data_IF_557094357437
#
_entry.id   IF_557094357437
#
_cell.length_a   1.000
_cell.length_b   1.000
_cell.length_c   1.000
_cell.angle_alpha   90.00
_cell.angle_beta   90.00
_cell.angle_gamma   90.00
#
_symmetry.space_group_name_H-M   'P 1'
#
loop_
_entity.id
_entity.type
_entity.pdbx_description
1 polymer ?
#
# COMPACT_ATOMS: atom_id res chain seq x y z
N UNK A 1 27.79 57.11 -32.87
CA UNK A 1 27.96 56.81 -34.17
C UNK A 1 26.59 55.83 -34.69
N UNK A 2 25.41 56.77 -35.25
CA UNK A 2 23.86 55.75 -35.70
C UNK A 2 23.50 54.48 -35.66
N UNK A 3 22.30 54.18 -34.66
CA UNK A 3 21.33 53.99 -35.44
C UNK A 3 20.74 52.87 -35.60
N UNK A 4 19.40 52.74 -34.95
CA UNK A 4 17.96 51.98 -35.10
C UNK A 4 18.36 51.07 -36.18
N UNK A 5 17.30 49.94 -35.92
CA UNK A 5 15.85 49.32 -36.56
C UNK A 5 15.41 48.26 -36.55
N UNK A 6 14.48 48.10 -35.26
CA UNK A 6 13.19 47.50 -35.73
C UNK A 6 12.61 45.95 -36.15
N UNK A 7 12.05 45.39 -35.49
CA UNK A 7 11.00 45.09 -35.97
C UNK A 7 10.54 43.89 -34.96
N UNK A 8 9.16 44.04 -34.62
CA UNK A 8 8.42 42.74 -33.80
C UNK A 8 7.66 41.92 -35.30
N UNK A 9 7.71 41.06 -35.04
CA UNK A 9 6.66 39.87 -35.49
C UNK A 9 6.25 38.94 -34.36
N UNK A 10 5.01 38.89 -33.96
CA UNK A 10 3.98 37.77 -33.31
C UNK A 10 3.30 36.72 -33.98
N UNK A 11 3.13 35.43 -33.59
CA UNK A 11 2.56 34.99 -34.36
C UNK A 11 1.08 35.25 -33.57
N UNK A 12 -0.12 35.34 -34.58
CA UNK A 12 -1.22 34.72 -34.01
C UNK A 12 -1.40 33.31 -34.06
N UNK A 13 -2.17 33.05 -33.08
CA UNK A 13 -2.70 31.87 -32.83
C UNK A 13 -4.34 32.31 -33.16
N UNK A 14 -4.90 31.59 -34.13
CA UNK A 14 -6.34 31.61 -34.58
C UNK A 14 -6.93 30.63 -34.13
N UNK A 15 -7.85 30.91 -33.09
CA UNK A 15 -8.64 29.73 -32.54
C UNK A 15 -9.93 29.75 -34.05
N UNK A 16 -10.42 28.34 -34.38
CA UNK A 16 -11.04 27.54 -35.11
C UNK A 16 -12.00 27.07 -34.49
N UNK A 17 -13.42 27.23 -34.54
CA UNK A 17 -14.88 26.87 -33.88
C UNK A 17 -15.28 26.56 -35.28
N UNK A 18 -15.16 24.90 -35.02
CA UNK A 18 -16.35 24.42 -36.71
C UNK A 18 -17.18 23.90 -35.55
N UNK A 19 -18.48 23.94 -35.78
CA UNK A 19 -19.59 22.92 -35.23
C UNK A 19 -20.08 22.49 -36.35
N UNK A 20 -20.49 21.14 -36.33
CA UNK A 20 -21.83 20.63 -37.30
C UNK A 20 -21.10 19.19 -38.22
N UNK A 21 -21.62 17.90 -38.24
CA UNK A 21 -22.65 17.35 -38.31
C UNK A 21 -22.56 16.28 -37.78
N UNK A 22 -23.49 15.88 -37.60
CA UNK A 22 -23.92 14.22 -37.38
C UNK A 22 -23.24 13.06 -38.43
N UNK A 23 -23.46 12.43 -37.30
CA UNK A 23 -23.69 10.58 -37.99
C UNK A 23 -24.07 9.92 -37.10
N UNK A 24 -24.76 9.01 -37.78
CA UNK A 24 -25.55 8.04 -36.85
C UNK A 24 -24.47 6.28 -36.82
N UNK A 25 -23.89 5.80 -35.58
CA UNK A 25 -22.98 4.86 -36.19
C UNK A 25 -22.76 4.12 -34.51
N UNK A 26 -24.17 3.25 -34.87
CA UNK A 26 -24.32 2.25 -34.07
C UNK A 26 -23.48 1.24 -33.78
N UNK A 27 -22.89 1.43 -32.24
CA UNK A 27 -21.99 0.57 -31.56
C UNK A 27 -23.18 0.15 -30.24
N UNK A 28 -22.92 -1.51 -30.21
CA UNK A 28 -23.69 -2.31 -29.19
C UNK A 28 -23.11 -1.94 -27.70
N UNK A 29 -23.87 -1.39 -26.77
CA UNK A 29 -23.51 -1.42 -25.15
C UNK A 29 -24.14 -2.95 -24.58
N UNK A 30 -22.90 -3.51 -24.42
CA UNK A 30 -22.94 -4.49 -23.66
C UNK A 30 -23.32 -4.24 -21.95
N UNK A 31 -24.25 -3.99 -21.68
CA UNK A 31 -24.27 -3.62 -20.46
C UNK A 31 -24.63 -5.42 -19.80
N UNK A 32 -23.63 -5.75 -18.89
CA UNK A 32 -23.89 -6.31 -17.68
C UNK A 32 -24.89 -6.56 -17.46
N UNK A 33 -26.05 -7.34 -17.21
CA UNK A 33 -26.98 -7.96 -16.43
C UNK A 33 -26.39 -8.33 -15.37
N UNK A 34 -27.52 -7.96 -13.90
CA UNK A 34 -27.24 -7.75 -12.87
C UNK A 34 -28.47 -9.27 -12.53
N UNK A 35 -27.42 -10.54 -12.54
CA UNK A 35 -27.96 -11.65 -11.87
C UNK A 35 -28.41 -12.04 -10.34
N UNK A 36 -29.46 -11.65 -10.00
CA UNK A 36 -30.42 -11.67 -8.89
C UNK A 36 -29.97 -13.66 -8.10
N UNK A 37 -29.36 -13.57 -7.13
CA UNK A 37 -29.51 -14.53 -6.62
C UNK A 37 -30.62 -14.93 -5.56
N UNK A 38 -31.50 -15.62 -6.07
CA UNK A 38 -32.50 -16.17 -5.33
C UNK A 38 -32.61 -16.97 -4.05
N UNK A 39 -32.94 -16.64 -2.96
CA UNK A 39 -33.19 -17.20 -1.59
C UNK A 39 -33.21 -18.52 -1.97
N UNK A 40 -32.35 -19.62 -1.16
CA UNK A 40 -33.31 -20.99 -1.07
C UNK A 40 -33.24 -21.16 0.79
N UNK A 41 -34.39 -21.04 1.00
CA UNK A 41 -35.18 -21.25 2.40
C UNK A 41 -35.49 -23.04 2.24
N UNK A 42 -34.24 -23.66 3.21
CA UNK A 42 -35.31 -25.00 3.21
C UNK A 42 -35.10 -25.15 4.91
N UNK A 43 -35.96 -25.70 5.76
CA UNK A 43 -36.86 -26.33 6.62
C UNK A 43 -36.79 -27.73 7.10
N UNK A 44 -35.71 -27.76 7.93
CA UNK A 44 -35.90 -29.26 8.91
C UNK A 44 -37.30 -30.60 9.14
N UNK A 45 -36.32 -31.60 9.45
CA UNK A 45 -36.75 -32.47 9.93
C UNK A 45 -36.07 -34.04 10.24
N UNK A 46 -35.30 -34.17 11.27
CA UNK A 46 -35.33 -34.89 12.16
C UNK A 46 -35.59 -36.80 12.23
N UNK A 47 -34.99 -37.46 12.33
CA UNK A 47 -34.60 -37.95 13.50
C UNK A 47 -33.49 -39.75 13.09
N UNK A 48 -32.81 -40.13 13.61
CA UNK A 48 -32.50 -40.33 15.16
C UNK A 48 -30.96 -41.48 15.29
N UNK A 49 -30.51 -41.58 16.54
CA UNK A 49 -29.96 -42.95 17.02
C UNK A 49 -28.16 -42.84 16.85
N UNK A 50 -27.13 -42.65 18.11
CA UNK A 50 -26.51 -43.22 18.56
C UNK A 50 -25.85 -44.08 18.21
N UNK A 51 -24.02 -44.51 18.20
CA UNK A 51 -23.68 -45.19 18.55
C UNK A 51 -22.02 -44.08 18.95
N UNK A 52 -21.66 -44.79 20.30
CA UNK A 52 -20.29 -44.27 21.11
C UNK A 52 -18.90 -45.00 20.42
N UNK A 53 -18.32 -44.36 19.76
CA UNK A 53 -16.61 -45.04 19.92
C UNK A 53 -15.85 -43.87 19.82
N UNK A 54 -14.58 -44.09 21.13
CA UNK A 54 -13.58 -43.40 21.72
C UNK A 54 -12.66 -43.85 20.36
N UNK A 55 -11.79 -42.66 20.01
CA UNK A 55 -10.69 -43.29 19.06
C UNK A 55 -9.57 -41.80 19.50
N UNK A 56 -8.63 -41.37 20.34
CA UNK A 56 -7.54 -40.61 19.88
C UNK A 56 -7.40 -40.26 18.69
N UNK A 57 -7.25 -39.62 17.83
CA UNK A 57 -6.29 -39.01 16.37
C UNK A 57 -6.19 -37.79 16.86
N UNK A 58 -4.63 -37.81 16.94
CA UNK A 58 -4.36 -36.35 17.18
C UNK A 58 -4.57 -35.77 15.63
N UNK A 59 -5.17 -34.30 15.02
CA UNK A 59 -4.78 -33.49 14.09
C UNK A 59 -3.36 -33.70 13.51
N UNK A 60 -3.34 -33.85 12.11
CA UNK A 60 -1.62 -33.57 11.82
C UNK A 60 -1.90 -31.83 11.74
N UNK A 61 -0.61 -31.64 12.73
CA UNK A 61 0.17 -30.23 12.23
C UNK A 61 0.57 -30.48 11.00
N UNK A 62 0.59 -29.23 10.66
CA UNK A 62 1.28 -28.52 9.00
C UNK A 62 2.52 -29.67 8.66
N UNK A 63 1.96 -30.52 7.75
CA UNK A 63 3.28 -31.53 7.17
C UNK A 63 3.52 -30.70 6.09
N UNK A 64 4.68 -29.91 5.76
CA UNK A 64 5.38 -29.59 4.85
C UNK A 64 4.86 -30.53 3.27
N UNK A 65 4.05 -30.29 2.54
CA UNK A 65 4.36 -30.88 1.59
C UNK A 65 5.79 -30.66 0.62
N UNK A 66 6.17 -31.63 0.61
CA UNK A 66 7.62 -31.38 -0.68
C UNK A 66 7.16 -30.53 -0.98
N UNK A 67 7.46 -29.03 -1.29
CA UNK A 67 7.15 -28.34 -2.90
C UNK A 67 7.41 -28.27 -4.26
N UNK A 68 7.87 -29.67 -4.26
CA UNK A 68 8.54 -29.90 -5.64
C UNK A 68 9.82 -29.08 -6.21
N UNK A 69 10.06 -28.36 -5.35
CA UNK A 69 11.30 -26.89 -5.71
C UNK A 69 12.16 -27.38 -5.47
N UNK A 70 13.40 -27.21 -6.08
CA UNK A 70 14.91 -27.43 -6.18
C UNK A 70 15.26 -26.94 -4.98
N UNK A 71 15.73 -27.54 -4.05
CA UNK A 71 16.54 -26.81 -2.83
C UNK A 71 17.93 -26.37 -2.98
N UNK A 72 18.38 -25.24 -2.89
CA UNK A 72 20.03 -24.34 -3.27
C UNK A 72 20.56 -24.37 -1.58
N UNK A 73 21.68 -24.18 -1.94
CA UNK A 73 22.28 -24.33 -0.69
C UNK A 73 22.36 -22.33 -0.39
N UNK A 74 22.04 -22.17 0.99
CA UNK A 74 22.45 -21.10 1.88
C UNK A 74 23.74 -20.24 1.23
N UNK A 75 24.73 -21.15 1.16
CA UNK A 75 25.68 -20.45 1.33
C UNK A 75 26.40 -19.93 -0.24
N UNK A 76 25.53 -20.49 -1.23
CA UNK A 76 25.42 -19.64 -2.62
C UNK A 76 24.91 -18.73 -2.78
N UNK A 77 24.23 -18.36 -1.26
CA UNK A 77 23.60 -16.37 -1.47
C UNK A 77 24.45 -15.94 -0.56
N UNK A 78 25.71 -16.21 -0.31
CA UNK A 78 26.63 -15.25 0.86
C UNK A 78 26.94 -14.72 0.41
N UNK A 79 26.83 -13.19 1.25
CA UNK A 79 27.80 -11.76 0.29
C UNK A 79 29.24 -11.94 0.53
N UNK A 80 29.97 -11.36 -0.55
CA UNK A 80 31.63 -12.35 -0.05
C UNK A 80 31.75 -10.82 -0.52
N UNK A 81 33.26 -10.31 -0.05
CA UNK A 81 34.14 -8.70 -0.06
C UNK A 81 34.09 -8.24 1.18
N UNK A 82 35.08 -6.93 1.14
CA UNK A 82 35.78 -6.34 2.28
C UNK A 82 34.66 -5.83 3.24
N UNK A 83 33.51 -5.64 2.54
CA UNK A 83 32.40 -4.79 3.93
C UNK A 83 31.86 -6.62 4.72
N UNK A 84 32.21 -7.42 3.83
CA UNK A 84 31.84 -8.94 4.99
C UNK A 84 32.77 -9.89 4.88
N UNK A 85 33.60 -9.28 5.62
CA UNK A 85 35.26 -10.12 5.81
C UNK A 85 34.73 -10.41 7.58
N UNK A 86 33.99 -9.55 8.44
CA UNK A 86 33.64 -9.65 9.72
C UNK A 86 32.21 -9.75 10.04
N UNK A 87 31.25 -9.69 8.90
CA UNK A 87 29.73 -9.62 8.89
C UNK A 87 29.18 -10.08 7.82
N UNK A 88 28.35 -11.81 8.42
CA UNK A 88 27.90 -12.52 7.68
C UNK A 88 26.40 -12.07 7.32
N UNK A 89 26.32 -11.95 6.02
CA UNK A 89 24.88 -11.63 5.52
C UNK A 89 25.12 -12.46 3.78
N UNK A 90 23.47 -12.36 3.28
CA UNK A 90 22.96 -13.10 2.67
C UNK A 90 21.90 -12.44 1.49
N UNK A 91 22.34 -12.40 0.38
CA UNK A 91 21.10 -11.36 -0.48
C UNK A 91 20.66 -12.44 -1.68
N UNK A 92 19.30 -12.14 -1.57
CA UNK A 92 18.77 -13.55 -2.21
C UNK A 92 17.61 -12.49 -3.45
N UNK A 93 17.55 -12.41 -4.80
CA UNK A 93 17.22 -11.74 -5.75
C UNK A 93 15.70 -12.96 -6.34
N UNK A 94 14.33 -12.28 -6.60
CA UNK A 94 13.77 -13.31 -7.33
C UNK A 94 13.83 -13.19 -9.13
N UNK A 95 13.94 -13.85 -9.87
CA UNK A 95 13.87 -14.82 -11.18
C UNK A 95 14.16 -13.28 -11.90
N UNK A 96 12.92 -12.62 -12.55
CA UNK A 96 12.42 -11.64 -12.64
C UNK A 96 13.47 -10.17 -12.06
N UNK A 97 14.47 -10.52 -11.43
CA UNK A 97 15.03 -8.98 -10.46
C UNK A 97 13.95 -8.17 -9.60
N UNK A 98 12.89 -7.81 -9.66
CA UNK A 98 11.64 -7.50 -9.27
C UNK A 98 12.02 -7.47 -7.69
N UNK A 99 11.88 -8.31 -6.76
CA UNK A 99 12.44 -8.59 -5.51
C UNK A 99 13.58 -8.52 -5.22
N UNK A 100 14.48 -8.08 -4.02
CA UNK A 100 15.67 -8.17 -3.75
C UNK A 100 16.01 -8.06 -2.28
N UNK A 101 16.17 -9.30 -1.89
CA UNK A 101 16.01 -9.01 -0.13
C UNK A 101 17.79 -9.57 0.09
N UNK A 102 17.46 -8.70 1.96
CA UNK A 102 18.38 -8.66 2.56
C UNK A 102 18.64 -9.40 3.70
N UNK A 103 19.80 -10.01 4.20
CA UNK A 103 19.36 -10.75 5.59
C UNK A 103 20.58 -10.74 5.88
N UNK A 104 20.71 -10.26 7.52
CA UNK A 104 21.95 -10.35 8.17
C UNK A 104 22.01 -11.47 8.98
N UNK A 105 22.91 -11.79 9.37
CA UNK A 105 23.51 -13.48 10.41
C UNK A 105 22.48 -12.65 11.86
N UNK A 106 21.85 -13.20 13.02
CA UNK A 106 21.10 -12.95 13.74
C UNK A 106 19.84 -11.49 13.47
N UNK A 107 19.80 -11.26 12.15
CA UNK A 107 18.57 -10.14 11.96
C UNK A 107 16.61 -11.04 12.14
N UNK A 108 16.23 -9.96 12.84
CA UNK A 108 14.68 -10.58 12.79
C UNK A 108 14.40 -11.34 11.66
N UNK A 109 14.69 -10.49 10.47
CA UNK A 109 14.47 -11.24 9.19
C UNK A 109 14.41 -10.47 8.40
N UNK A 110 14.00 -10.78 6.89
CA UNK A 110 14.71 -9.82 5.50
C UNK A 110 13.91 -8.70 5.55
N UNK A 111 14.94 -8.08 4.82
CA UNK A 111 14.53 -6.61 4.04
C UNK A 111 14.47 -6.67 2.60
N UNK A 112 13.34 -6.35 2.04
CA UNK A 112 13.38 -6.71 0.68
C UNK A 112 12.89 -5.40 -0.29
N UNK A 113 13.66 -4.68 -1.28
CA UNK A 113 13.31 -4.08 -2.39
C UNK A 113 12.44 -4.58 -3.16
N UNK A 114 11.38 -4.15 -3.36
CA UNK A 114 9.97 -4.47 -4.16
C UNK A 114 9.65 -3.98 -5.11
N UNK A 115 9.94 -4.15 -6.51
CA UNK A 115 9.50 -3.28 -7.74
C UNK A 115 7.65 -3.87 -8.03
N UNK A 116 6.63 -3.04 -6.98
CA UNK A 116 5.53 -3.40 -6.85
C UNK A 116 5.21 -2.87 -8.47
N UNK A 117 3.84 -3.34 -8.98
CA UNK A 117 3.11 -2.83 -10.15
C UNK A 117 2.26 -1.70 -9.68
N UNK A 118 1.29 -2.03 -8.41
CA UNK A 118 0.90 -0.69 -7.47
C UNK A 118 1.30 -1.04 -6.33
N UNK A 119 1.82 0.08 -6.08
CA UNK A 119 2.68 -0.02 -4.62
C UNK A 119 1.70 0.50 -3.37
N UNK A 120 1.43 -0.27 -2.18
CA UNK A 120 1.04 -0.01 -1.07
C UNK A 120 1.26 1.54 -1.02
N UNK A 121 0.09 2.07 -0.49
CA UNK A 121 0.54 3.87 0.15
C UNK A 121 0.65 3.54 1.46
N UNK A 122 1.52 4.56 1.77
CA UNK A 122 1.64 4.72 3.48
C UNK A 122 2.29 6.58 3.60
N UNK A 123 1.31 7.29 3.89
CA UNK A 123 1.39 9.16 3.74
C UNK A 123 2.11 8.90 5.06
N UNK A 124 3.24 8.99 5.45
CA UNK A 124 3.99 9.27 6.72
C UNK A 124 4.54 10.99 7.01
N UNK A 125 4.01 11.38 7.32
CA UNK A 125 4.37 13.01 7.75
C UNK A 125 6.36 13.19 7.69
N UNK A 126 6.72 12.11 8.37
CA UNK A 126 7.91 12.55 8.38
C UNK A 126 8.76 12.05 7.01
N UNK A 127 8.13 11.19 6.01
CA UNK A 127 8.67 10.25 5.21
C UNK A 127 8.17 10.86 3.61
N UNK A 128 9.01 11.61 2.79
CA UNK A 128 8.98 12.39 1.43
C UNK A 128 8.47 11.10 0.54
N UNK A 129 8.73 9.55 0.80
CA UNK A 129 8.28 8.15 0.04
C UNK A 129 6.93 7.69 0.43
N UNK A 130 5.78 8.54 -0.17
CA UNK A 130 4.54 7.48 0.24
C UNK A 130 4.19 6.40 -0.15
N UNK A 131 5.08 5.83 -1.74
CA UNK A 131 4.50 4.93 -2.16
C UNK A 131 5.83 3.73 -1.44
N UNK A 132 5.35 2.68 -0.55
CA UNK A 132 6.29 1.25 -0.94
C UNK A 132 7.25 0.96 -1.58
N UNK A 133 7.84 1.01 -1.40
CA UNK A 133 9.63 0.40 -2.35
C UNK A 133 10.08 -0.71 -1.78
N UNK A 134 9.45 -1.25 -0.85
CA UNK A 134 10.46 -2.32 0.30
C UNK A 134 9.17 -3.06 1.14
N UNK A 135 9.81 -4.06 1.71
CA UNK A 135 8.97 -4.52 2.54
C UNK A 135 9.68 -5.51 3.89
N UNK A 136 9.28 -5.21 4.80
CA UNK A 136 10.16 -5.39 6.11
C UNK A 136 9.76 -6.23 6.75
N UNK A 137 10.27 -7.25 7.80
CA UNK A 137 9.96 -8.48 8.82
C UNK A 137 9.89 -7.69 10.13
N UNK A 138 8.75 -7.62 10.80
CA UNK A 138 9.08 -7.71 12.71
C UNK A 138 8.36 -8.80 12.82
N UNK A 139 9.56 -9.21 13.75
CA UNK A 139 9.37 -10.39 14.94
C UNK A 139 7.97 -10.07 15.37
N UNK A 140 6.87 -11.44 15.44
CA UNK A 140 5.45 -11.79 15.79
C UNK A 140 4.87 -10.74 15.35
N UNK A 141 4.81 -9.61 14.50
CA UNK A 141 3.52 -9.14 13.62
C UNK A 141 4.32 -9.67 12.15
N UNK A 142 5.16 -9.89 11.38
CA UNK A 142 5.08 -10.63 9.89
C UNK A 142 5.75 -9.64 8.86
N UNK A 143 5.26 -9.19 7.80
CA UNK A 143 5.82 -8.39 6.82
C UNK A 143 5.25 -7.11 6.29
N UNK A 144 5.80 -6.15 6.71
CA UNK A 144 4.82 -5.26 6.18
C UNK A 144 5.71 -4.05 5.30
N UNK A 145 4.83 -3.50 4.13
CA UNK A 145 5.39 -2.34 2.77
C UNK A 145 5.62 -1.50 4.26
N UNK A 146 7.08 -1.01 3.41
CA UNK A 146 7.66 0.82 4.01
C UNK A 146 8.29 1.04 2.45
N UNK A 147 7.66 3.05 2.52
CA UNK A 147 8.27 3.43 1.92
C UNK A 147 9.37 3.95 2.04
N UNK A 148 10.93 3.98 1.45
CA UNK A 148 12.26 4.45 1.86
C UNK A 148 12.77 5.30 0.72
N UNK A 149 13.09 6.62 1.15
CA UNK A 149 14.13 7.58 0.12
C UNK A 149 15.64 7.07 0.16
N UNK A 150 16.39 6.73 1.30
CA UNK A 150 17.55 6.16 1.46
C UNK A 150 17.78 4.75 2.07
N UNK A 151 17.46 3.98 1.83
CA UNK A 151 17.69 2.56 2.40
C UNK A 151 19.14 1.76 2.49
N UNK A 152 19.82 2.34 2.73
CA UNK A 152 21.27 2.03 2.67
C UNK A 152 22.06 1.19 1.76
N UNK A 153 23.20 0.98 2.58
CA UNK A 153 24.05 -0.04 1.20
C UNK A 153 23.03 -1.74 1.33
N UNK A 154 22.50 -1.79 0.21
CA UNK A 154 22.20 -3.45 0.03
C UNK A 154 22.95 -4.47 -0.12
N UNK A 155 22.74 -5.60 0.44
CA UNK A 155 23.70 -6.68 0.46
C UNK A 155 23.66 -7.16 -0.85
N UNK A 156 24.55 -7.40 -1.32
CA UNK A 156 25.14 -7.97 -3.04
C UNK A 156 24.35 -9.33 -3.13
N UNK A 157 23.21 -9.29 -4.00
CA UNK A 157 22.41 -10.67 -3.84
C UNK A 157 22.46 -11.44 -5.55
N UNK A 158 22.40 -12.90 -5.05
CA UNK A 158 22.20 -13.84 -5.89
C UNK A 158 20.99 -14.01 -6.62
N UNK A 159 20.85 -14.75 -7.52
CA UNK A 159 19.45 -14.78 -8.33
C UNK A 159 18.99 -16.44 -7.84
N UNK A 160 17.93 -16.47 -7.59
CA UNK A 160 17.04 -17.67 -7.41
C UNK A 160 16.59 -18.33 -8.56
N UNK A 161 16.61 -19.47 -9.07
CA UNK A 161 16.00 -19.95 -10.41
C UNK A 161 14.14 -20.08 -10.38
N UNK A 162 13.79 -19.98 -11.11
CA UNK A 162 12.62 -20.31 -11.69
C UNK A 162 12.76 -21.88 -10.96
N UNK A 163 11.53 -22.70 -10.49
CA UNK A 163 11.55 -24.38 -9.67
C UNK A 163 12.67 -24.08 -8.48
N UNK A 164 13.18 -23.28 -7.94
CA UNK A 164 13.92 -23.26 -6.72
C UNK A 164 13.47 -22.96 -5.69
N UNK A 165 14.24 -23.15 -4.69
CA UNK A 165 14.17 -22.55 -2.96
C UNK A 165 15.48 -22.48 -2.16
N UNK A 166 15.25 -21.86 -1.16
CA UNK A 166 16.20 -21.75 -0.38
C UNK A 166 15.94 -21.68 0.98
N UNK A 167 16.32 -22.26 2.35
CA UNK A 167 16.26 -21.83 3.48
C UNK A 167 17.40 -20.99 4.02
N UNK A 168 17.57 -20.40 4.68
CA UNK A 168 18.45 -19.35 5.16
C UNK A 168 17.73 -18.99 6.40
N UNK A 169 18.69 -19.36 7.76
CA UNK A 169 18.69 -19.84 8.76
C UNK A 169 16.20 -19.51 9.12
N UNK A 170 15.97 -20.14 8.93
CA UNK A 170 14.93 -20.61 8.99
C UNK A 170 13.46 -18.97 8.22
N UNK A 171 14.55 -18.64 7.30
CA UNK A 171 13.78 -17.35 6.30
C UNK A 171 13.73 -18.61 4.78
N UNK A 172 12.42 -18.27 4.27
CA UNK A 172 12.34 -19.69 3.08
C UNK A 172 11.97 -18.71 2.02
N UNK A 173 12.74 -18.19 0.77
CA UNK A 173 12.76 -18.08 0.05
C UNK A 173 12.52 -19.04 -1.46
N UNK A 174 11.33 -18.99 -1.91
CA UNK A 174 10.72 -19.67 -3.28
C UNK A 174 10.58 -18.93 -4.35
N UNK A 175 11.24 -19.37 -5.03
CA UNK A 175 10.62 -18.99 -6.72
C UNK A 175 9.85 -20.13 -7.74
N UNK A 176 8.55 -20.63 -7.72
CA UNK A 176 7.86 -21.80 -8.38
C UNK A 176 7.90 -21.55 -9.56
N UNK A 177 7.69 -19.77 -10.27
CA UNK A 177 7.72 -19.75 -11.59
C UNK A 177 8.76 -18.57 -11.90
N UNK A 178 8.64 -18.11 -13.06
CA UNK A 178 9.73 -17.03 -13.48
C UNK A 178 8.56 -15.42 -12.90
N UNK A 179 7.87 -15.69 -12.63
CA UNK A 179 7.06 -14.35 -12.36
C UNK A 179 6.28 -14.68 -11.06
N UNK A 180 6.73 -15.40 -10.23
CA UNK A 180 6.03 -15.77 -8.85
C UNK A 180 7.48 -15.69 -7.68
N UNK A 181 7.39 -14.84 -6.62
CA UNK A 181 8.54 -15.06 -5.48
C UNK A 181 8.07 -14.60 -4.51
N UNK A 182 8.30 -15.66 -3.27
CA UNK A 182 7.54 -15.84 -2.30
C UNK A 182 8.38 -16.09 -0.58
N UNK A 183 8.41 -15.00 0.25
CA UNK A 183 9.29 -15.17 1.42
C UNK A 183 8.83 -15.63 2.69
N UNK A 184 9.36 -16.42 3.22
CA UNK A 184 8.50 -16.95 4.21
C UNK A 184 9.41 -16.82 6.01
N UNK A 185 8.95 -16.58 6.85
CA UNK A 185 9.57 -16.06 8.05
C UNK A 185 8.02 -16.95 9.33
N UNK A 186 8.96 -18.14 9.68
CA UNK A 186 7.87 -18.75 11.00
C UNK A 186 6.44 -18.81 9.56
N UNK A 187 5.41 -18.50 10.48
CA UNK A 187 4.15 -18.35 10.25
C UNK A 187 3.83 -17.16 9.12
N UNK A 188 4.22 -16.24 8.74
CA UNK A 188 3.93 -15.05 7.73
C UNK A 188 5.01 -15.56 6.33
N UNK A 189 4.51 -14.66 5.77
CA UNK A 189 4.53 -14.45 4.15
C UNK A 189 4.19 -13.15 3.58
N UNK A 190 4.87 -13.25 2.63
CA UNK A 190 4.53 -11.95 1.54
C UNK A 190 4.94 -12.37 0.17
N UNK A 191 4.31 -12.71 -1.10
CA UNK A 191 4.48 -12.73 -1.95
C UNK A 191 4.27 -12.03 -3.29
N UNK A 192 5.30 -11.81 -4.25
CA UNK A 192 4.78 -11.23 -5.27
C UNK A 192 5.12 -11.72 -6.79
N UNK A 193 3.71 -11.41 -7.25
CA UNK A 193 3.54 -12.30 -8.74
C UNK A 193 2.96 -11.11 -9.91
N UNK A 194 2.85 -12.00 -11.19
CA UNK A 194 2.14 -11.33 -11.89
C UNK A 194 2.60 -9.82 -12.34
N UNK A 195 3.98 -10.00 -12.67
CA UNK A 195 4.57 -8.51 -12.67
C UNK A 195 4.69 -7.57 -12.02
N UNK A 196 4.74 -7.76 -10.20
CA UNK A 196 4.44 -7.16 -9.16
C UNK A 196 3.79 -7.37 -8.21
N UNK A 197 2.17 -7.52 -8.72
CA UNK A 197 1.69 -7.46 -7.45
C UNK A 197 1.95 -8.07 -6.37
N UNK A 198 1.68 -7.38 -5.31
CA UNK A 198 1.96 -7.68 -4.00
C UNK A 198 1.25 -8.36 -3.12
N UNK A 199 1.01 -9.44 -2.33
CA UNK A 199 0.13 -9.67 -1.42
C UNK A 199 1.03 -10.34 -0.34
N UNK A 200 0.62 -10.02 1.34
CA UNK A 200 0.87 -10.67 2.50
C UNK A 200 0.09 -11.08 3.35
N UNK A 201 -0.09 -11.81 4.07
CA UNK A 201 -1.03 -12.68 5.24
C UNK A 201 -0.78 -11.50 6.06
N UNK A 202 -0.49 -10.29 6.49
CA UNK A 202 -0.34 -9.12 7.31
C UNK A 202 -0.79 -7.54 6.18
N UNK A 203 -1.36 -7.70 4.91
CA UNK A 203 -1.64 -6.78 4.52
C UNK A 203 -3.03 -6.93 3.28
N UNK A 204 -3.87 -6.27 3.56
CA UNK A 204 -3.69 -4.88 3.43
C UNK A 204 -3.46 -4.62 5.06
N UNK A 205 -2.82 -3.72 5.93
CA UNK A 205 -3.35 -3.42 7.13
C UNK A 205 -4.33 -2.80 7.38
N UNK A 206 -4.94 -3.16 8.94
CA UNK A 206 -6.29 -3.34 9.68
C UNK A 206 -5.86 -3.08 11.18
N UNK A 207 -6.80 -2.12 11.63
CA UNK A 207 -6.78 -1.68 13.17
C UNK A 207 -6.49 -2.54 14.01
N UNK A 208 -6.36 -2.74 15.10
CA UNK A 208 -6.21 -3.92 15.99
C UNK A 208 -8.00 -3.24 16.53
N UNK A 209 -7.80 -4.87 17.41
CA UNK A 209 -9.47 -4.89 18.71
C UNK A 209 -9.84 -3.63 19.14
N UNK A 210 -8.88 -2.50 19.59
CA UNK A 210 -9.37 -1.22 19.82
C UNK A 210 -9.34 -0.33 19.20
N UNK A 211 -8.88 -0.59 17.86
CA UNK A 211 -9.45 0.22 16.44
C UNK A 211 -8.25 1.08 16.20
N UNK A 212 -6.67 0.98 17.42
CA UNK A 212 -5.67 1.52 16.40
C UNK A 212 -4.73 0.93 15.39
N UNK A 213 -4.35 1.75 14.76
CA UNK A 213 -3.76 1.25 13.34
C UNK A 213 -2.54 1.47 13.27
N UNK A 214 -1.61 0.97 12.66
CA UNK A 214 -0.39 1.89 12.14
C UNK A 214 -0.54 2.51 10.74
N UNK A 215 0.61 2.96 10.55
CA UNK A 215 0.68 3.94 9.40
C UNK A 215 0.53 3.56 7.81
N UNK A 216 -0.36 3.61 7.01
CA UNK A 216 -1.01 3.50 5.74
C UNK A 216 -2.43 2.77 5.77
N UNK A 217 -2.45 2.29 7.03
CA UNK A 217 -4.10 1.79 7.09
C UNK A 217 -5.28 2.87 6.79
N UNK A 218 -5.78 2.17 6.16
CA UNK A 218 -7.43 2.84 5.78
C UNK A 218 -8.48 2.83 7.12
N UNK A 219 -8.27 4.00 7.76
CA UNK A 219 -9.72 3.65 8.57
C UNK A 219 -11.42 3.84 7.93
N UNK A 220 -11.23 3.88 6.93
CA UNK A 220 -12.71 3.99 6.30
C UNK A 220 -12.78 5.25 5.02
N UNK A 221 -13.52 5.33 4.15
CA UNK A 221 -14.36 6.25 3.31
C UNK A 221 -15.20 7.23 3.96
N UNK A 222 -14.81 8.17 2.73
CA UNK A 222 -16.31 9.98 3.36
C UNK A 222 -16.15 10.24 2.28
N UNK A 223 -17.43 10.22 2.20
CA UNK A 223 -17.98 11.57 1.01
C UNK A 223 -17.73 12.57 1.53
N UNK A 224 -17.00 13.55 0.56
CA UNK A 224 -16.62 15.15 0.71
C UNK A 224 -16.98 15.87 -0.37
N UNK A 225 -17.17 17.21 -0.66
CA UNK A 225 -17.28 18.33 -1.47
C UNK A 225 -16.59 17.85 -3.01
N UNK A 226 -15.31 17.42 -2.53
CA UNK A 226 -14.20 16.92 -3.63
C UNK A 226 -14.46 15.06 -4.61
N UNK A 227 -15.53 14.54 -3.73
CA UNK A 227 -16.07 13.36 -4.08
C UNK A 227 -15.81 12.33 -2.89
N UNK A 228 -15.53 11.08 -3.22
CA UNK A 228 -15.38 10.26 -2.01
C UNK A 228 -14.14 9.80 -1.43
N UNK A 229 -13.69 10.01 -0.82
CA UNK A 229 -12.10 10.04 -0.10
C UNK A 229 -11.99 9.04 0.63
N UNK A 230 -10.76 7.68 0.93
CA UNK A 230 -10.05 7.20 1.89
C UNK A 230 -9.35 8.06 2.98
N UNK A 231 -9.74 7.65 4.18
CA UNK A 231 -9.13 8.03 4.96
C UNK A 231 -7.96 7.36 5.71
N UNK A 232 -6.70 7.93 5.03
CA UNK A 232 -5.45 6.81 5.66
C UNK A 232 -4.62 7.38 6.71
N UNK A 233 -4.24 6.25 7.85
CA UNK A 233 -3.42 6.90 8.92
C UNK A 233 -1.83 7.53 8.18
N UNK A 234 -1.42 8.33 9.27
CA UNK A 234 -0.06 8.75 8.76
C UNK A 234 0.84 8.77 10.08
N UNK A 235 0.07 8.14 11.27
CA UNK A 235 1.11 7.95 12.11
C UNK A 235 0.38 6.71 12.91
N UNK A 236 1.54 6.03 13.23
CA UNK A 236 1.68 4.76 13.93
C UNK A 236 0.49 4.80 15.03
N UNK A 237 -0.32 4.40 15.63
CA UNK A 237 -1.04 4.38 17.04
C UNK A 237 -2.25 5.25 16.53
N UNK A 238 -2.69 5.53 15.66
CA UNK A 238 -3.85 6.70 15.45
C UNK A 238 -5.56 5.70 15.41
N UNK A 239 -5.94 6.31 16.52
CA UNK A 239 -7.59 5.43 16.33
C UNK A 239 -8.31 5.84 15.00
N UNK A 240 -8.75 4.98 14.93
CA UNK A 240 -9.06 4.65 13.24
C UNK A 240 -10.99 5.64 13.38
N UNK A 241 -11.79 4.66 14.92
CA UNK A 241 -12.99 5.21 14.99
C UNK A 241 -12.97 6.20 15.73
N UNK A 242 -12.26 7.11 16.31
CA UNK A 242 -12.27 8.30 16.57
C UNK A 242 -11.82 9.14 15.35
N UNK A 243 -10.59 8.97 14.94
CA UNK A 243 -10.44 9.50 13.36
C UNK A 243 -11.61 10.14 12.73
N UNK A 244 -12.34 8.75 12.02
CA UNK A 244 -13.40 8.75 11.41
C UNK A 244 -14.25 9.86 11.96
N UNK A 245 -14.99 9.45 13.06
CA UNK A 245 -16.28 10.68 13.49
C UNK A 245 -15.40 11.80 13.86
N UNK A 246 -13.77 12.57 14.17
CA UNK A 246 -13.53 13.85 13.37
C UNK A 246 -13.55 14.42 12.57
N UNK A 247 -13.44 13.20 10.91
CA UNK A 247 -13.21 13.48 9.64
C UNK A 247 -14.85 14.12 9.51
N UNK A 248 -15.80 12.95 10.26
CA UNK A 248 -17.13 13.20 9.35
C UNK A 248 -17.36 14.36 10.01
N UNK A 249 -17.10 14.91 11.23
CA UNK A 249 -17.82 16.19 12.00
C UNK A 249 -17.26 17.47 11.26
N UNK A 250 -16.08 17.69 10.44
CA UNK A 250 -14.91 18.52 9.58
C UNK A 250 -15.51 18.90 8.69
N UNK A 251 -16.08 17.37 7.81
CA UNK A 251 -16.44 17.56 6.19
C UNK A 251 -17.94 18.20 5.97
N UNK A 252 -18.50 18.04 7.67
CA UNK A 252 -19.68 18.29 7.28
C UNK A 252 -20.58 19.70 8.38
N UNK A 253 -18.44 20.12 8.65
CA UNK A 253 -19.36 21.45 9.40
C UNK A 253 -19.72 22.58 8.75
N UNK A 254 -20.77 23.01 8.98
CA UNK A 254 -21.71 24.27 8.69
C UNK A 254 -20.26 25.88 9.18
N UNK A 255 -19.48 26.11 7.95
CA UNK A 255 -18.54 27.38 8.16
C UNK A 255 -19.44 28.56 8.54
N UNK A 256 -19.57 28.95 9.45
CA UNK A 256 -20.06 30.70 10.14
C UNK A 256 -19.33 31.40 8.40
N UNK A 257 -19.64 32.96 8.29
CA UNK A 257 -19.08 33.83 7.09
C UNK A 257 -18.01 34.69 8.30
N UNK A 258 -18.08 34.68 9.34
CA UNK A 258 -17.13 35.29 9.84
C UNK A 258 -16.33 33.91 10.39
N UNK A 259 -16.04 32.60 9.98
CA UNK A 259 -14.97 31.86 9.97
C UNK A 259 -14.39 31.18 8.60
N UNK A 260 -14.80 31.66 7.43
CA UNK A 260 -14.54 31.14 6.63
C UNK A 260 -13.30 32.15 6.60
N UNK A 261 -12.45 32.91 7.19
CA UNK A 261 -10.88 33.28 6.89
C UNK A 261 -9.94 32.67 7.87
N UNK A 262 -10.32 31.62 8.31
CA UNK A 262 -9.64 30.35 9.35
C UNK A 262 -8.45 29.37 8.58
N UNK A 263 -8.73 29.42 7.13
CA UNK A 263 -8.16 28.84 5.95
C UNK A 263 -8.48 27.30 6.13
N UNK A 264 -9.26 27.46 6.50
CA UNK A 264 -10.46 25.87 6.70
C UNK A 264 -9.60 24.99 7.77
N UNK A 265 -9.49 26.10 8.96
CA UNK A 265 -9.12 24.62 10.03
C UNK A 265 -9.83 24.86 11.79
N UNK A 266 -9.90 24.11 11.93
CA UNK A 266 -11.12 23.68 13.03
C UNK A 266 -10.60 22.82 14.02
N UNK A 267 -10.84 23.12 14.82
CA UNK A 267 -10.57 22.83 16.61
C UNK A 267 -11.61 21.68 17.18
N UNK A 268 -11.68 20.47 16.74
CA UNK A 268 -13.14 19.12 17.11
C UNK A 268 -12.77 18.08 17.99
N UNK A 269 -13.47 18.35 19.44
CA UNK A 269 -13.11 17.28 20.56
C UNK A 269 -11.01 16.67 20.39
N UNK A 270 -10.48 17.62 20.52
CA UNK A 270 -9.38 17.49 20.95
C UNK A 270 -8.33 17.38 19.38
N UNK A 271 -9.08 17.32 18.42
CA UNK A 271 -7.85 17.10 17.32
C UNK A 271 -8.34 18.85 16.24
N UNK A 272 -7.47 18.70 15.53
CA UNK A 272 -7.43 19.46 14.59
C UNK A 272 -7.20 19.22 13.58
N UNK A 273 -7.89 19.94 12.62
CA UNK A 273 -8.17 19.32 11.00
C UNK A 273 -8.37 20.84 10.49
N UNK A 274 -7.46 20.10 9.22
CA UNK A 274 -6.84 21.71 8.26
C UNK A 274 -7.19 21.14 6.56
N UNK A 275 -7.39 22.04 5.66
CA UNK A 275 -6.60 21.43 4.15
C UNK A 275 -5.79 22.44 4.21
N UNK A 276 -4.53 21.67 3.82
CA UNK A 276 -2.96 21.94 3.74
C UNK A 276 -2.28 21.50 2.48
N UNK A 277 -1.17 22.06 2.46
CA UNK A 277 0.02 21.09 1.66
C UNK A 277 0.92 20.48 2.51
N UNK A 278 1.12 18.53 1.73
CA UNK A 278 1.90 17.91 2.46
C UNK A 278 3.16 18.89 2.56
N UNK A 279 3.62 18.32 3.49
CA UNK A 279 4.88 19.23 4.20
C UNK A 279 6.26 19.48 3.27
N UNK A 280 6.62 18.02 1.92
CA UNK A 280 7.13 17.89 1.44
C UNK A 280 7.00 18.49 -0.21
N UNK A 281 5.92 19.18 -0.43
CA UNK A 281 6.29 19.54 -1.70
C UNK A 281 7.26 20.42 -2.08
N UNK A 282 8.15 20.43 -2.81
CA UNK A 282 9.32 21.16 -3.29
C UNK A 282 8.59 22.86 -3.48
N UNK A 283 7.50 22.91 -4.61
CA UNK A 283 7.11 23.79 -5.28
C UNK A 283 5.32 24.18 -4.56
N UNK A 284 4.87 25.16 -3.50
CA UNK A 284 3.70 24.88 -3.38
C UNK A 284 2.81 25.13 -4.20
N UNK A 285 2.13 24.00 -4.83
CA UNK A 285 1.28 23.61 -5.27
C UNK A 285 -0.36 23.57 -4.66
N UNK A 286 -1.05 24.64 -4.76
CA UNK A 286 -2.39 24.73 -4.40
C UNK A 286 -3.59 23.69 -4.41
N UNK A 287 -2.88 22.40 -5.62
CA UNK A 287 -3.84 21.70 -5.76
C UNK A 287 -3.55 20.19 -5.36
N UNK A 288 -2.23 20.23 -4.66
CA UNK A 288 -1.93 19.12 -4.02
C UNK A 288 -2.41 19.42 -2.34
N UNK A 289 -3.71 19.99 -2.27
CA UNK A 289 -4.07 20.29 -0.59
C UNK A 289 -5.28 19.22 -0.46
N UNK A 290 -4.78 18.94 1.11
CA UNK A 290 -5.06 17.24 1.51
C UNK A 290 -6.22 17.98 2.79
N UNK A 291 -6.87 17.32 3.22
CA UNK A 291 -7.62 17.22 4.64
C UNK A 291 -7.11 15.90 5.33
N UNK A 292 -6.49 17.51 6.35
CA UNK A 292 -5.35 16.49 7.29
C UNK A 292 -6.38 16.71 8.79
N UNK A 293 -6.45 15.81 9.83
CA UNK A 293 -6.73 16.00 11.00
C UNK A 293 -5.31 15.55 12.02
N UNK A 294 -5.02 15.81 12.67
CA UNK A 294 -4.18 15.84 13.72
C UNK A 294 -4.67 15.70 15.21
N UNK A 295 -4.52 14.89 15.94
CA UNK A 295 -4.67 14.92 17.08
C UNK A 295 -3.93 16.06 18.22
N UNK A 296 -4.39 17.02 19.06
CA UNK A 296 -3.74 18.08 19.83
C UNK A 296 -2.12 17.26 20.53
N UNK A 297 -2.21 15.71 20.63
CA UNK A 297 -1.85 14.91 21.48
C UNK A 297 0.16 14.75 20.18
N UNK A 298 -0.32 14.56 18.66
CA UNK A 298 0.71 14.77 17.54
C UNK A 298 0.55 12.90 17.72
N UNK A 299 -0.09 11.69 18.25
CA UNK A 299 0.04 10.78 17.87
C UNK A 299 -1.54 10.29 16.90
N UNK A 300 -2.67 10.44 17.28
CA UNK A 300 -3.42 10.52 15.94
C UNK A 300 -2.85 11.58 15.12
N UNK A 301 -3.17 10.70 13.50
CA UNK A 301 -2.78 11.84 12.37
C UNK A 301 -3.44 11.10 11.22
N UNK A 302 -4.33 11.24 10.42
CA UNK A 302 -4.79 10.75 9.37
C UNK A 302 -4.91 11.79 8.32
N UNK A 303 -4.92 11.41 6.89
CA UNK A 303 -5.02 12.04 5.90
C UNK A 303 -6.07 11.86 4.94
N UNK A 304 -6.90 12.34 4.12
CA UNK A 304 -8.16 12.38 2.75
C UNK A 304 -7.17 12.06 1.67
N UNK A 305 -7.05 11.30 1.02
CA UNK A 305 -6.53 10.82 -0.85
C UNK A 305 -8.03 10.63 -1.34
N UNK A 306 -8.06 10.66 -2.60
CA UNK A 306 -9.13 10.10 -3.65
C UNK A 306 -9.53 8.48 -3.41
N UNK A 307 -10.77 7.98 -3.46
CA UNK A 307 -10.56 6.96 -3.30
C UNK A 307 -10.47 6.10 -4.55
N UNK A 308 -10.58 6.58 -5.62
CA UNK A 308 -10.38 6.02 -7.14
C UNK A 308 -8.62 6.16 -7.28
N UNK A 309 -8.18 7.02 -7.09
CA UNK A 309 -6.58 7.33 -7.16
C UNK A 309 -6.01 7.94 -6.11
N UNK A 310 -5.94 7.27 -4.90
CA UNK A 310 -5.21 7.21 -3.99
C UNK A 310 -3.71 7.15 -4.05
N UNK A 311 -3.37 6.70 -4.96
CA UNK A 311 -1.33 6.81 -5.66
C UNK A 311 -1.19 8.00 -6.59
N UNK A 312 -2.25 8.58 -6.90
CA UNK A 312 -1.79 9.58 -7.92
C UNK A 312 -2.43 11.42 -6.45
N UNK A 313 -1.41 11.88 -5.72
CA UNK A 313 -1.59 12.88 -5.13
C UNK A 313 -1.71 14.33 -6.32
N UNK A 314 -1.82 14.56 -7.43
CA UNK A 314 -2.04 15.21 -8.27
C UNK A 314 -3.69 15.31 -8.81
N UNK A 315 -4.01 13.92 -8.84
CA UNK A 315 -5.36 14.14 -9.23
C UNK A 315 -6.68 14.64 -8.83
N UNK A 316 -6.35 15.30 -7.50
CA UNK A 316 -7.40 16.17 -7.09
C UNK A 316 -7.54 17.58 -7.77
N UNK A 317 -7.94 17.19 -8.78
CA UNK A 317 -8.60 18.57 -10.02
C UNK A 317 -9.99 18.59 -9.74
N UNK A 318 -10.59 19.35 -9.96
CA UNK A 318 -11.90 19.96 -9.44
C UNK A 318 -12.96 19.69 -10.75
#
# INVERSE_FOLDING_TARGET
MKKLLSLLTLPLVTAGLVACSSDEGTQETHRFEVVESSGSQSSAQSSDSAEESDSTDREPGFGSQPSGLKERDAEDFRATGFRYETTVAWGVRSPDGRVSCSLHEGSQGPWCFVGFENPPILPDPENPQWEANMVSYIEGAGFFPKGVVDAGDQVPSQQLEEGEKVDINGVIFEAPSADEFTVQVQDHHFTVKDGGQFSADTYPLKPDTNGYAPVGTVCGETDTNFGRQKVFVQTDGTNCTTAMEIVDKYVNYEWDIKEVNTRGILELDGWKCSHREPEFVETPNPYARRIHCEDLSGIGRVILLDAAHPEDPKHSEN
#
